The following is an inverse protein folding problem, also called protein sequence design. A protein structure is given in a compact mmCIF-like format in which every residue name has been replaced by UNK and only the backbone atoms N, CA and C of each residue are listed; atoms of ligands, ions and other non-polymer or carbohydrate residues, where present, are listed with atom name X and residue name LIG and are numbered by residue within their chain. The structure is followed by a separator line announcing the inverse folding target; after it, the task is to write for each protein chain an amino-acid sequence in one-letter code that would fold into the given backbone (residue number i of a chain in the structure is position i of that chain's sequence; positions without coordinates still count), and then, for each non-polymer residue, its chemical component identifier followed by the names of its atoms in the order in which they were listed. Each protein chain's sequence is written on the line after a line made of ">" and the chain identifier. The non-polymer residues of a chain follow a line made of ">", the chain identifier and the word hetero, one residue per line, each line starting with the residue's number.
data_IF_268283102979
#
_entry.id   IF_268283102979
#
_cell.length_a   1.000
_cell.length_b   1.000
_cell.length_c   1.000
_cell.angle_alpha   90.00
_cell.angle_beta   90.00
_cell.angle_gamma   90.00
#
_symmetry.space_group_name_H-M   'P 1'
#
loop_
_entity.id
_entity.type
_entity.pdbx_description
1 polymer ?
#
# COMPACT_ATOMS: atom_id res chain seq x y z
N UNK A 1 -16.02 -5.39 10.43
CA UNK A 1 -14.69 -5.82 10.48
C UNK A 1 -13.41 -5.16 10.41
N UNK A 2 -12.48 -5.40 11.22
CA UNK A 2 -11.38 -4.85 11.56
C UNK A 2 -10.48 -5.05 10.15
N UNK A 3 -9.73 -4.00 9.55
CA UNK A 3 -8.94 -3.98 8.52
C UNK A 3 -7.79 -3.40 9.09
N UNK A 4 -6.40 -4.25 9.12
CA UNK A 4 -5.14 -3.52 8.90
C UNK A 4 -4.19 -3.50 8.08
N UNK A 5 -3.74 -2.35 7.69
CA UNK A 5 -3.48 -2.48 6.60
C UNK A 5 -1.56 -1.93 6.36
N UNK A 6 -0.64 -2.95 6.28
CA UNK A 6 0.60 -2.95 6.60
C UNK A 6 1.45 -1.91 5.43
N UNK A 7 1.86 -0.61 5.29
CA UNK A 7 2.83 -1.17 4.29
C UNK A 7 4.33 -1.53 4.29
N UNK A 8 4.64 -1.87 3.06
CA UNK A 8 6.24 -2.45 3.54
C UNK A 8 7.39 -2.25 3.65
N UNK A 9 7.78 -2.47 3.98
CA UNK A 9 9.32 -2.42 4.78
C UNK A 9 9.82 -1.55 3.99
N UNK A 10 11.27 -0.58 4.27
CA UNK A 10 11.67 0.22 3.10
C UNK A 10 12.77 -0.73 2.40
N UNK A 11 12.89 -0.30 1.23
CA UNK A 11 13.59 -0.96 0.11
C UNK A 11 14.42 -0.14 -0.30
N UNK A 12 15.56 -0.54 -1.29
CA UNK A 12 16.18 -0.28 -1.57
C UNK A 12 16.19 1.02 -2.38
N UNK A 13 15.09 1.12 -3.46
CA UNK A 13 14.78 1.96 -4.59
C UNK A 13 14.22 3.57 -3.44
N UNK A 14 13.38 3.00 -2.38
CA UNK A 14 12.80 3.93 -1.48
C UNK A 14 14.04 4.54 -1.09
N UNK A 15 15.17 3.94 -0.43
CA UNK A 15 16.36 4.67 -0.10
C UNK A 15 17.58 5.61 -1.30
N UNK A 16 17.04 5.56 -2.34
CA UNK A 16 17.71 5.66 -3.90
C UNK A 16 16.34 6.88 -4.04
N UNK A 17 15.52 7.03 -3.63
CA UNK A 17 14.61 7.99 -4.44
C UNK A 17 13.92 7.63 -5.53
N UNK A 18 14.00 6.26 -5.91
CA UNK A 18 13.01 6.04 -7.17
C UNK A 18 11.46 5.76 -6.89
N UNK A 19 10.59 6.00 -8.06
CA UNK A 19 9.50 5.42 -8.29
C UNK A 19 9.67 3.62 -8.15
N UNK A 20 8.67 3.28 -7.16
CA UNK A 20 8.94 1.94 -7.08
C UNK A 20 7.09 1.14 -7.39
N UNK A 21 6.47 0.87 -8.35
CA UNK A 21 5.31 0.66 -8.57
C UNK A 21 5.24 -0.84 -9.14
N UNK A 22 3.89 -0.87 -9.63
CA UNK A 22 3.40 -2.49 -9.75
C UNK A 22 5.21 -3.31 -10.11
N UNK A 23 5.22 -2.97 -11.78
CA UNK A 23 6.53 -3.30 -12.58
C UNK A 23 7.94 -3.26 -12.18
N UNK A 24 8.34 -2.66 -11.08
CA UNK A 24 9.10 -3.01 -10.05
C UNK A 24 9.30 -3.39 -9.04
N UNK A 25 10.81 -3.54 -8.76
CA UNK A 25 10.66 -4.60 -6.93
C UNK A 25 12.52 -4.06 -6.69
N UNK A 26 12.42 -4.05 -5.52
CA UNK A 26 13.61 -3.82 -5.02
C UNK A 26 14.27 -4.66 -3.91
N UNK A 27 15.25 -5.08 -3.20
CA UNK A 27 14.97 -5.96 -2.03
C UNK A 27 14.57 -4.76 -0.44
N UNK A 28 14.08 -5.40 0.86
CA UNK A 28 14.10 -4.70 1.93
C UNK A 28 15.63 -4.49 2.57
N UNK A 29 15.66 -3.30 2.84
CA UNK A 29 17.04 -3.57 3.71
C UNK A 29 17.28 -3.87 4.85
N UNK A 30 18.30 -4.46 5.29
CA UNK A 30 18.49 -4.97 6.73
C UNK A 30 17.68 -4.25 7.65
N UNK A 31 18.03 -3.01 8.02
CA UNK A 31 17.30 -1.80 8.78
C UNK A 31 15.92 -2.49 9.10
N UNK A 32 15.55 -2.61 7.98
CA UNK A 32 13.84 -2.73 7.37
C UNK A 32 13.19 -3.91 8.19
N UNK A 33 14.28 -5.07 8.02
CA UNK A 33 14.10 -6.64 8.38
C UNK A 33 13.79 -6.74 10.00
N UNK A 34 14.68 -5.42 11.01
CA UNK A 34 14.63 -5.69 12.08
C UNK A 34 13.35 -4.54 12.76
N UNK A 35 12.94 -3.55 11.83
CA UNK A 35 11.91 -2.42 12.24
C UNK A 35 10.73 -3.40 11.94
N UNK A 36 10.46 -4.80 11.13
CA UNK A 36 9.47 -5.06 10.52
C UNK A 36 8.97 -6.53 11.60
N UNK A 37 9.98 -6.87 12.37
CA UNK A 37 10.50 -8.17 13.15
C UNK A 37 9.42 -7.18 14.60
N UNK A 38 9.87 -5.92 14.95
CA UNK A 38 9.44 -5.16 16.46
C UNK A 38 7.63 -5.01 15.41
N UNK A 39 7.62 -4.71 14.27
CA UNK A 39 5.98 -4.47 14.00
C UNK A 39 5.39 -5.85 14.45
N UNK A 40 5.31 -7.11 14.17
CA UNK A 40 5.14 -8.53 14.23
C UNK A 40 4.92 -8.20 15.80
N UNK A 41 6.20 -8.20 16.01
CA UNK A 41 5.83 -8.43 17.69
C UNK A 41 4.53 -7.49 18.78
N UNK A 42 4.72 -6.48 17.81
CA UNK A 42 3.25 -5.45 18.09
C UNK A 42 1.91 -6.17 17.84
N UNK A 43 1.46 -6.62 17.14
CA UNK A 43 0.66 -7.26 16.24
C UNK A 43 0.73 -9.04 16.68
N UNK A 44 1.54 -9.71 17.42
CA UNK A 44 1.94 -11.29 17.53
C UNK A 44 0.44 -11.19 18.56
N UNK A 45 -0.49 -10.65 19.06
CA UNK A 45 -1.34 -11.51 20.07
C UNK A 45 -2.82 -11.10 19.04
N UNK A 46 -2.70 -10.36 17.83
CA UNK A 46 -4.13 -10.24 17.34
C UNK A 46 -4.08 -11.49 16.17
N UNK A 47 -5.29 -12.49 16.61
CA UNK A 47 -5.89 -13.78 15.81
C UNK A 47 -6.21 -12.95 14.83
N UNK A 48 -5.25 -12.92 13.05
CA UNK A 48 -6.18 -12.79 12.03
C UNK A 48 -7.16 -13.84 11.72
N UNK A 49 -7.86 -13.61 10.88
CA UNK A 49 -8.91 -14.70 10.76
C UNK A 49 -8.05 -14.63 9.01
N UNK A 50 -7.72 -13.88 7.84
CA UNK A 50 -7.41 -13.79 7.26
C UNK A 50 -5.99 -13.06 7.14
N UNK A 51 -5.19 -13.75 6.33
CA UNK A 51 -4.00 -12.78 5.56
C UNK A 51 -3.58 -12.70 4.25
N UNK A 52 -3.64 -11.44 3.91
CA UNK A 52 -3.46 -10.98 2.62
C UNK A 52 -2.42 -10.50 2.15
N UNK A 53 -1.65 -10.70 1.23
CA UNK A 53 -0.47 -9.96 0.79
C UNK A 53 -0.14 -9.62 -0.86
N UNK A 54 -0.15 -8.60 -1.18
CA UNK A 54 0.40 -8.22 -2.40
C UNK A 54 1.22 -9.04 -2.90
N UNK A 55 1.68 -9.40 -3.78
CA UNK A 55 2.07 -10.48 -4.61
C UNK A 55 3.73 -10.26 -5.09
N UNK A 56 3.81 -8.66 -5.00
CA UNK A 56 5.41 -7.74 -5.43
C UNK A 56 6.27 -9.13 -3.99
N UNK A 57 7.33 -8.74 -4.18
CA UNK A 57 8.36 -9.74 -3.07
C UNK A 57 8.47 -9.04 -2.10
N UNK A 58 8.58 -7.23 -1.96
CA UNK A 58 9.08 -6.20 -1.07
C UNK A 58 7.44 -6.70 0.13
N UNK A 59 6.46 -6.82 -0.35
CA UNK A 59 5.39 -6.84 0.07
C UNK A 59 5.26 -8.54 0.98
N UNK A 60 5.23 -9.40 0.16
CA UNK A 60 5.79 -10.59 0.65
C UNK A 60 6.50 -10.82 1.57
N UNK A 61 7.45 -10.70 1.65
CA UNK A 61 8.61 -10.40 2.94
C UNK A 61 8.21 -10.06 3.43
N UNK A 62 7.60 -8.96 3.76
CA UNK A 62 7.04 -8.17 5.17
C UNK A 62 6.16 -8.87 5.55
N UNK A 63 5.33 -9.50 4.77
CA UNK A 63 3.87 -10.22 5.38
C UNK A 63 4.47 -11.95 6.01
N UNK A 64 5.52 -12.00 5.46
CA UNK A 64 6.10 -13.49 6.35
C UNK A 64 6.93 -13.21 7.07
N UNK A 65 7.56 -11.81 7.46
CA UNK A 65 8.53 -11.42 8.64
C UNK A 65 7.24 -11.26 9.45
N UNK A 66 5.93 -10.18 9.64
CA UNK A 66 5.05 -10.17 10.31
C UNK A 66 4.21 -11.46 11.07
N UNK A 67 4.12 -12.55 10.17
CA UNK A 67 3.44 -13.70 10.37
C UNK A 67 4.36 -14.60 11.36
N UNK A 68 5.96 -14.71 10.86
CA UNK A 68 6.48 -15.29 12.09
C UNK A 68 7.03 -14.78 13.39
N UNK A 69 6.36 -13.98 13.57
CA UNK A 69 5.90 -13.12 14.99
C UNK A 69 4.83 -13.64 15.59
N UNK A 70 3.54 -13.80 14.57
CA UNK A 70 2.56 -14.11 15.62
C UNK A 70 2.41 -15.43 16.00
N UNK A 71 1.53 -15.11 17.15
CA UNK A 71 1.10 -16.50 18.06
C UNK A 71 0.28 -17.19 17.42
N UNK A 72 -0.54 -16.58 16.64
CA UNK A 72 -1.33 -17.61 15.88
C UNK A 72 -1.58 -17.01 14.54
N UNK A 73 -0.74 -17.95 14.07
CA UNK A 73 0.61 -17.56 12.56
C UNK A 73 -1.10 -18.09 11.36
N UNK A 74 -1.16 -17.47 10.14
CA UNK A 74 -2.44 -17.91 9.48
C UNK A 74 -1.57 -18.72 8.12
N UNK A 75 -2.37 -18.87 7.14
CA UNK A 75 -1.32 -18.85 5.69
C UNK A 75 -1.61 -17.40 5.21
N UNK A 76 -0.70 -17.22 4.21
CA UNK A 76 -0.64 -15.89 3.62
C UNK A 76 -1.14 -15.94 2.32
N UNK A 77 -1.86 -15.17 1.86
CA UNK A 77 -2.89 -15.39 0.58
C UNK A 77 -2.38 -13.99 -0.23
N UNK A 78 -1.74 -14.56 -1.19
CA UNK A 78 -1.10 -13.42 -2.44
C UNK A 78 -1.87 -12.83 -3.25
N UNK A 79 -2.41 -11.61 -2.99
CA UNK A 79 -3.46 -11.01 -3.68
C UNK A 79 -2.78 -9.77 -4.96
N UNK A 80 -2.23 -10.44 -6.31
CA UNK A 80 -2.41 -8.97 -6.99
C UNK A 80 -3.02 -7.64 -6.85
N UNK A 81 -4.30 -7.71 -6.94
CA UNK A 81 -5.33 -6.56 -6.48
C UNK A 81 -4.72 -6.25 -5.50
N UNK A 82 -4.12 -5.88 -4.40
CA UNK A 82 -3.05 -5.47 -3.62
C UNK A 82 -1.64 -4.77 -4.17
N UNK A 83 -1.23 -4.93 -5.32
CA UNK A 83 -0.11 -4.67 -5.93
C UNK A 83 -0.11 -2.72 -6.31
N UNK A 84 0.97 -2.22 -5.85
CA UNK A 84 1.37 -0.95 -5.94
C UNK A 84 0.68 -0.03 -7.36
N UNK A 85 0.51 0.87 -7.32
CA UNK A 85 0.13 1.65 -8.40
C UNK A 85 1.02 1.08 -9.75
N UNK A 86 0.59 1.09 -10.85
CA UNK A 86 1.18 1.02 -12.13
C UNK A 86 1.58 2.24 -12.75
N UNK A 87 2.77 2.58 -12.30
CA UNK A 87 3.47 3.57 -12.36
C UNK A 87 3.77 3.68 -14.39
N UNK A 88 4.15 3.43 -15.00
CA UNK A 88 4.48 3.16 -16.60
C UNK A 88 5.95 3.87 -16.32
N UNK A 89 5.37 4.92 -17.07
CA UNK A 89 7.14 5.61 -17.86
C UNK A 89 7.81 5.74 -16.60
N UNK A 90 7.23 6.24 -15.36
CA UNK A 90 8.10 6.82 -13.82
C UNK A 90 8.77 5.70 -13.50
N UNK A 91 8.65 4.34 -13.59
CA UNK A 91 9.18 2.98 -12.80
C UNK A 91 10.17 3.24 -12.89
N UNK A 92 11.23 3.10 -11.54
CA UNK A 92 12.49 3.07 -11.44
C UNK A 92 13.50 4.27 -11.89
N UNK A 93 12.53 5.29 -12.07
CA UNK A 93 13.24 6.63 -12.61
C UNK A 93 13.26 7.21 -11.34
N UNK A 94 14.45 8.31 -10.70
CA UNK A 94 14.47 9.16 -9.70
C UNK A 94 13.68 9.99 -9.56
N UNK A 95 12.69 10.39 -8.51
CA UNK A 95 11.99 10.92 -8.19
C UNK A 95 12.12 12.99 -8.40
N UNK A 96 13.29 12.53 -8.07
CA UNK A 96 13.95 13.97 -8.13
C UNK A 96 14.11 14.47 -9.88
N UNK A 97 14.26 13.69 -10.28
CA UNK A 97 14.59 13.74 -11.77
C UNK A 97 13.50 13.88 -12.42
N UNK A 98 12.65 13.22 -12.64
CA UNK A 98 10.93 13.51 -13.09
C UNK A 98 10.66 14.44 -12.23
N UNK A 99 10.55 15.15 -11.10
CA UNK A 99 10.09 16.29 -10.30
C UNK A 99 10.58 17.95 -11.11
N UNK A 100 12.16 17.17 -11.28
CA UNK A 100 12.73 18.69 -12.24
C UNK A 100 11.77 19.09 -13.65
N UNK A 101 11.58 17.69 -14.70
CA UNK A 101 10.67 17.74 -15.79
C UNK A 101 9.55 18.09 -15.91
N UNK A 102 8.93 17.40 -14.61
CA UNK A 102 7.37 17.58 -14.70
C UNK A 102 6.67 18.45 -13.36
N UNK A 103 7.21 19.13 -13.11
CA UNK A 103 6.89 20.16 -11.88
C UNK A 103 5.49 19.96 -11.59
N UNK A 104 4.95 20.09 -12.08
CA UNK A 104 3.28 20.37 -11.81
C UNK A 104 2.46 19.25 -11.73
N UNK A 105 3.18 17.87 -12.61
CA UNK A 105 2.28 16.04 -12.78
C UNK A 105 2.93 16.00 -11.14
N UNK A 106 3.78 15.92 -11.04
CA UNK A 106 4.61 15.13 -9.72
C UNK A 106 4.15 16.07 -8.45
N UNK A 107 3.54 17.75 -8.76
CA UNK A 107 3.23 18.36 -7.47
C UNK A 107 1.79 17.23 -7.47
N UNK A 108 0.81 17.38 -8.49
CA UNK A 108 -0.49 17.14 -8.37
C UNK A 108 -0.20 15.33 -7.61
N UNK A 109 0.36 14.35 -8.21
CA UNK A 109 0.97 12.98 -7.77
C UNK A 109 0.80 13.05 -6.26
N UNK A 110 1.63 14.03 -5.86
CA UNK A 110 1.69 14.06 -4.62
C UNK A 110 0.96 14.83 -3.71
N UNK A 111 0.22 15.83 -4.09
CA UNK A 111 -0.68 16.32 -3.26
C UNK A 111 -1.92 16.43 -3.60
N UNK A 112 -2.11 16.49 -4.69
CA UNK A 112 -3.82 16.59 -5.58
C UNK A 112 -4.08 15.74 -6.49
N UNK A 113 -4.52 14.19 -6.69
CA UNK A 113 -4.51 13.45 -7.39
C UNK A 113 -5.47 13.96 -8.24
N UNK A 114 -6.73 15.10 -8.14
CA UNK A 114 -7.51 15.24 -9.17
C UNK A 114 -6.80 15.89 -10.44
N UNK A 115 -5.84 16.57 -10.19
CA UNK A 115 -4.87 17.07 -11.19
C UNK A 115 -4.01 16.14 -11.65
N UNK A 116 -3.64 14.76 -11.36
CA UNK A 116 -3.05 14.25 -11.83
C UNK A 116 -3.40 13.46 -13.21
N UNK A 117 -2.81 13.69 -14.08
CA UNK A 117 -2.85 12.95 -15.50
C UNK A 117 -1.65 11.83 -15.86
N UNK A 118 -2.67 11.10 -15.53
CA UNK A 118 -1.88 8.92 -15.99
C UNK A 118 -1.18 9.10 -17.26
N UNK A 119 -2.23 9.34 -18.51
CA UNK A 119 -1.65 9.17 -19.07
C UNK A 119 -0.44 9.50 -20.33
N UNK A 120 -0.05 11.12 -19.52
CA UNK A 120 1.61 10.97 -19.83
C UNK A 120 2.46 10.41 -19.50
N UNK A 121 2.31 9.47 -18.18
CA UNK A 121 3.16 8.43 -17.98
C UNK A 121 2.62 6.55 -18.44
N UNK A 122 1.87 6.83 -19.01
CA UNK A 122 1.39 5.62 -19.38
C UNK A 122 0.89 4.54 -18.02
N UNK A 123 0.56 5.69 -17.00
CA UNK A 123 0.20 4.68 -15.74
C UNK A 123 -1.41 4.63 -15.37
N UNK A 124 -1.44 3.90 -14.38
CA UNK A 124 -3.05 3.69 -13.91
C UNK A 124 -3.49 5.04 -13.28
N UNK A 125 -4.59 5.33 -14.06
CA UNK A 125 -5.56 5.94 -13.45
C UNK A 125 -5.98 6.09 -11.51
N UNK A 126 -5.94 7.02 -11.31
CA UNK A 126 -6.68 7.32 -9.60
C UNK A 126 -7.74 5.93 -9.65
N UNK A 127 -8.61 6.44 -10.33
CA UNK A 127 -9.97 5.37 -10.04
C UNK A 127 -9.31 3.78 -10.05
N UNK A 128 -8.29 3.55 -11.19
CA UNK A 128 -8.21 1.98 -11.64
C UNK A 128 -7.06 1.42 -10.45
N UNK A 129 -6.26 2.07 -9.64
CA UNK A 129 -5.18 2.10 -8.73
C UNK A 129 -6.41 1.58 -7.50
N UNK A 130 -7.50 3.01 -7.06
CA UNK A 130 -8.10 2.75 -5.89
C UNK A 130 -9.07 1.74 -5.94
N UNK A 131 -9.87 1.31 -6.98
CA UNK A 131 -10.79 0.20 -7.27
C UNK A 131 -10.39 -0.58 -6.85
N UNK A 132 -9.18 -1.03 -7.55
CA UNK A 132 -8.62 -2.44 -7.12
C UNK A 132 -9.19 -3.15 -5.75
N UNK A 133 -8.07 -2.35 -5.13
CA UNK A 133 -7.68 -2.30 -3.83
C UNK A 133 -9.47 -2.18 -2.58
N UNK A 134 -10.18 -1.26 -3.16
CA UNK A 134 -11.50 -0.70 -2.07
C UNK A 134 -12.31 -2.02 -3.00
N UNK A 135 -12.49 -2.77 -4.33
CA UNK A 135 -13.69 -3.48 -4.53
C UNK A 135 -13.02 -4.69 -3.83
N UNK A 136 -11.75 -5.22 -3.99
CA UNK A 136 -11.36 -6.37 -2.95
C UNK A 136 -11.24 -6.29 -1.36
N UNK A 137 -11.34 -5.14 -0.87
CA UNK A 137 -11.85 -4.98 0.52
C UNK A 137 -13.27 -5.11 0.81
N UNK A 138 -14.15 -4.22 0.07
CA UNK A 138 -15.71 -5.03 0.20
C UNK A 138 -16.17 -5.80 -0.03
N UNK A 139 -15.56 -6.64 -0.76
CA UNK A 139 -15.36 -7.90 -1.26
C UNK A 139 -15.50 -9.02 0.44
N UNK A 140 -14.54 -8.63 0.93
CA UNK A 140 -14.58 -8.97 2.40
C UNK A 140 -15.40 -9.12 3.42
N UNK A 141 -15.79 -7.86 3.41
CA UNK A 141 -17.14 -7.76 4.25
C UNK A 141 -17.96 -8.80 4.19
N UNK A 142 -18.34 -9.32 3.54
CA UNK A 142 -18.79 -10.33 3.38
C UNK A 142 -18.42 -12.04 3.79
N UNK A 143 -17.55 -11.82 4.66
CA UNK A 143 -16.95 -12.90 4.54
C UNK A 143 -17.40 -12.86 6.10
N UNK A 144 -17.09 -13.94 6.92
CA UNK A 144 -17.14 -14.11 8.59
C UNK A 144 -15.91 -13.68 9.02
N UNK A 145 -15.19 -12.58 8.81
CA UNK A 145 -13.84 -12.02 9.31
C UNK A 145 -14.19 -10.99 10.51
N UNK A 146 -13.35 -11.39 11.81
CA UNK A 146 -13.53 -10.13 12.82
C UNK A 146 -12.20 -9.14 12.21
N UNK A 147 -11.17 -9.76 11.67
CA UNK A 147 -9.94 -9.89 12.14
C UNK A 147 -9.25 -9.54 10.65
N UNK A 148 -8.34 -8.56 9.61
CA UNK A 148 -7.79 -9.06 8.60
C UNK A 148 -6.51 -8.65 8.34
N UNK A 149 -5.52 -9.20 8.16
CA UNK A 149 -4.24 -8.35 7.37
C UNK A 149 -4.26 -7.85 6.02
N UNK A 150 -4.26 -6.79 5.30
CA UNK A 150 -3.52 -6.44 4.52
C UNK A 150 -2.08 -6.03 4.14
N UNK A 151 -1.60 -6.67 3.40
CA UNK A 151 -0.01 -6.25 3.38
C UNK A 151 0.18 -5.52 2.17
N UNK A 152 0.38 -4.45 1.85
CA UNK A 152 0.94 -3.69 0.34
C UNK A 152 1.67 -3.00 0.23
N UNK A 153 1.35 -1.65 -0.16
CA UNK A 153 2.21 -0.08 -0.57
C UNK A 153 1.87 0.93 -0.47
N UNK A 154 2.83 1.82 -0.34
CA UNK A 154 2.01 3.42 -0.19
C UNK A 154 1.17 4.17 -0.63
N UNK A 155 1.73 4.31 -1.96
CA UNK A 155 0.90 5.16 -2.81
C UNK A 155 -0.59 4.34 -2.94
N UNK A 156 -0.89 3.28 -3.16
CA UNK A 156 -1.92 2.84 -3.43
C UNK A 156 -2.91 2.79 -2.27
N UNK A 157 -2.44 2.08 -0.84
CA UNK A 157 -2.51 2.39 0.14
C UNK A 157 -3.33 3.33 0.78
N UNK A 158 -2.49 4.34 0.65
CA UNK A 158 -3.09 5.87 1.12
C UNK A 158 -4.20 6.37 0.47
N UNK A 159 -4.26 6.42 -1.31
CA UNK A 159 -5.31 6.16 -2.28
C UNK A 159 -6.62 5.66 -1.53
N UNK A 160 -6.45 4.15 -1.54
CA UNK A 160 -7.31 3.70 -1.37
C UNK A 160 -7.96 3.47 0.31
N UNK A 161 -7.48 3.92 1.17
CA UNK A 161 -7.83 3.72 2.34
C UNK A 161 -8.60 5.04 2.46
N UNK A 162 -8.19 5.72 2.15
CA UNK A 162 -9.04 7.39 1.83
C UNK A 162 -10.58 7.57 1.26
N UNK A 163 -10.28 6.61 0.45
CA UNK A 163 -11.41 6.46 -1.03
C UNK A 163 -12.35 5.60 0.09
N UNK A 164 -12.07 4.83 0.39
CA UNK A 164 -12.91 3.63 1.40
C UNK A 164 -13.66 4.76 2.40
N UNK A 165 -12.80 5.51 3.03
CA UNK A 165 -13.58 6.87 3.48
C UNK A 165 -14.07 7.72 3.54
N UNK A 166 -14.65 8.00 1.62
CA UNK A 166 -15.13 8.42 0.89
C UNK A 166 -14.60 10.06 0.82
N UNK A 167 -13.24 10.01 0.84
CA UNK A 167 -12.40 10.91 0.77
C UNK A 167 -12.29 11.44 -0.91
N UNK A 168 -12.96 12.52 -1.92
CA UNK A 168 -12.33 12.73 -2.86
C UNK A 168 -10.75 12.63 -3.48
N UNK A 169 -10.94 13.03 -5.12
CA UNK A 169 -9.25 12.60 -5.48
C UNK A 169 -8.52 13.72 -4.64
N UNK A 170 -8.89 15.17 -4.89
CA UNK A 170 -8.36 16.30 -4.64
C UNK A 170 -7.33 15.86 -3.09
N UNK A 171 -7.82 15.25 -2.57
CA UNK A 171 -7.25 15.15 -0.72
C UNK A 171 -7.07 14.06 -0.62
N UNK A 172 -7.26 13.14 -1.39
CA UNK A 172 -6.18 11.59 -1.40
C UNK A 172 -4.95 11.57 -0.27
N UNK A 173 -4.16 12.41 -0.70
CA UNK A 173 -2.82 12.62 -0.69
C UNK A 173 -2.25 14.54 -0.02
N UNK A 174 -3.74 14.87 0.50
CA UNK A 174 -3.46 15.91 1.18
C UNK A 174 -1.99 16.24 1.76
N UNK A 175 -2.32 15.16 2.99
CA UNK A 175 -1.84 15.65 4.84
C UNK A 175 -0.46 14.05 4.57
N UNK A 176 -0.17 13.74 3.20
CA UNK A 176 0.94 12.66 2.95
C UNK A 176 0.68 11.01 3.12
N UNK A 177 1.28 10.30 2.68
CA UNK A 177 1.48 9.18 2.43
C UNK A 177 1.42 8.25 4.06
N UNK A 178 1.49 6.84 3.56
CA UNK A 178 2.11 6.38 4.80
C UNK A 178 3.29 5.56 4.73
N UNK A 179 3.89 5.63 5.84
CA UNK A 179 4.93 5.17 6.03
C UNK A 179 5.75 3.57 5.97
N UNK A 180 6.82 3.58 5.58
CA UNK A 180 7.32 2.50 5.44
C UNK A 180 7.01 1.62 7.12
N UNK A 181 6.64 -0.05 6.59
CA UNK A 181 6.14 -0.12 7.61
C UNK A 181 5.05 0.07 8.87
N UNK A 182 4.41 0.80 8.52
CA UNK A 182 3.75 1.49 9.41
C UNK A 182 2.00 0.44 9.28
N UNK A 183 1.53 0.75 10.15
CA UNK A 183 -0.20 0.06 10.25
C UNK A 183 -1.11 0.77 10.28
N UNK A 184 -2.08 0.76 9.90
CA UNK A 184 -3.52 1.67 9.48
C UNK A 184 -4.78 0.68 9.99
N UNK A 185 -5.52 0.96 10.99
CA UNK A 185 -6.81 -0.03 11.13
C UNK A 185 -7.72 0.41 11.13
N UNK A 186 -8.73 0.42 9.96
CA UNK A 186 -10.14 0.67 9.87
C UNK A 186 -11.15 -0.19 9.91
N UNK A 187 -12.17 0.37 10.66
CA UNK A 187 -13.71 -0.54 11.10
C UNK A 187 -14.28 -0.30 9.54
N UNK A 188 -14.76 -1.64 9.02
CA UNK A 188 -15.88 -1.09 7.88
C UNK A 188 -17.29 -0.69 8.11
N UNK A 189 -17.71 -0.56 9.26
CA UNK A 189 -18.25 0.93 9.38
C UNK A 189 -18.44 2.24 9.14
N UNK A 190 -16.71 2.35 8.93
CA UNK A 190 -16.43 3.39 8.93
C UNK A 190 -16.59 3.49 7.37
N UNK A 191 -16.24 2.80 6.65
CA UNK A 191 -16.91 2.95 4.93
C UNK A 191 -17.78 3.67 4.13
N UNK A 192 -17.55 4.37 3.49
CA UNK A 192 -18.41 5.22 2.73
C UNK A 192 -19.41 4.09 1.96
N UNK A 193 -20.89 4.28 1.75
CA UNK A 193 -21.58 3.05 1.01
C UNK A 193 -22.62 3.78 -0.35
#
# INVERSE_FOLDING_TARGET
>A
MKCYFVRHGKTQWNLEGRFQGANGDSPLLKESIHDLEKLGDYLQDISFDAVFSSDLKRAKDTCQIIMSRNQHPQTITFEPALREWHLGKLEGNKIATISAIYPHQMQAFRHNLAKFNNSIFEAESVYQTTKRVSSFVKFLKDKPYQNVLLVGHGANFTASIRTLLGYEPAVLRAKGGLDNGSVTSLETEDFEH
#
